data_IF_025502550679
#
_entry.id   IF_025502550679
#
_cell.length_a   1.000
_cell.length_b   1.000
_cell.length_c   1.000
_cell.angle_alpha   90.00
_cell.angle_beta   90.00
_cell.angle_gamma   90.00
#
_symmetry.space_group_name_H-M   'P 1'
#
loop_
_entity.id
_entity.type
_entity.pdbx_description
1 polymer ?
#
# COMPACT_ATOMS: atom_id res chain seq x y z
N UNK A 1 -4.94 -13.57 11.34
CA UNK A 1 -3.90 -13.99 10.42
C UNK A 1 -2.88 -12.83 9.48
N UNK A 2 -2.42 -13.04 8.02
CA UNK A 2 -1.67 -11.72 7.59
C UNK A 2 -3.01 -10.92 7.16
N UNK A 3 -2.78 -9.76 6.94
CA UNK A 3 -3.95 -8.82 6.62
C UNK A 3 -3.53 -8.01 5.64
N UNK A 4 -3.98 -7.22 4.41
CA UNK A 4 -4.17 -6.72 3.43
C UNK A 4 -4.13 -5.49 3.36
N UNK A 5 -3.71 -4.41 3.17
CA UNK A 5 -4.21 -3.17 2.62
C UNK A 5 -3.94 -3.06 1.30
N UNK A 6 -4.86 -1.90 1.10
CA UNK A 6 -4.18 -1.36 -0.62
C UNK A 6 -3.79 0.29 -0.46
N UNK A 7 -2.26 0.08 -1.36
CA UNK A 7 -2.59 1.94 -1.70
C UNK A 7 -2.93 1.84 -2.86
N UNK A 8 -4.09 3.02 -2.87
CA UNK A 8 -4.49 3.51 -4.29
C UNK A 8 -3.90 4.63 -4.64
N UNK A 9 -3.93 4.99 -5.63
CA UNK A 9 -3.71 6.44 -6.74
C UNK A 9 -5.07 6.09 -7.85
N UNK A 10 -5.02 7.51 -8.01
CA UNK A 10 -5.70 8.44 -9.32
C UNK A 10 -4.56 8.03 -10.14
N UNK A 11 -2.92 7.70 -10.11
CA UNK A 11 -2.16 7.61 -11.32
C UNK A 11 -2.01 6.30 -11.52
N UNK A 12 -1.62 6.22 -13.04
CA UNK A 12 -1.24 5.21 -13.60
C UNK A 12 0.12 4.78 -13.48
N UNK A 13 0.51 3.66 -12.33
CA UNK A 13 1.81 3.28 -11.76
C UNK A 13 2.23 2.09 -12.63
N UNK A 14 2.89 1.92 -13.57
CA UNK A 14 3.35 0.71 -14.51
C UNK A 14 4.75 0.04 -13.23
N UNK A 15 4.95 -1.52 -13.70
CA UNK A 15 5.34 -2.07 -13.39
C UNK A 15 7.41 -1.41 -13.46
N UNK A 16 7.91 -0.82 -14.02
CA UNK A 16 8.83 -0.58 -14.09
C UNK A 16 8.70 1.02 -13.01
N UNK A 17 8.32 1.13 -12.55
CA UNK A 17 8.09 2.38 -11.94
C UNK A 17 8.07 1.73 -10.48
N UNK A 18 7.05 0.70 -10.09
CA UNK A 18 6.84 0.05 -9.17
C UNK A 18 8.37 -0.46 -8.54
N UNK A 19 8.84 -1.11 -9.87
CA UNK A 19 9.94 -1.94 -9.10
C UNK A 19 11.10 -0.51 -9.08
N UNK A 20 11.15 0.51 -9.36
CA UNK A 20 12.15 1.42 -8.78
C UNK A 20 11.44 1.90 -7.26
N UNK A 21 10.14 1.42 -7.39
CA UNK A 21 9.96 1.93 -5.85
C UNK A 21 10.05 0.76 -4.60
N UNK A 22 10.00 -0.30 -5.16
CA UNK A 22 11.05 -1.64 -4.19
C UNK A 22 12.43 -1.45 -4.17
N UNK A 23 12.88 -0.98 -4.84
CA UNK A 23 14.39 -0.44 -4.66
C UNK A 23 14.59 0.51 -4.27
N UNK A 24 13.88 1.11 -3.82
CA UNK A 24 13.95 2.79 -3.25
C UNK A 24 13.39 2.63 -1.64
N UNK A 25 13.14 1.59 -1.33
CA UNK A 25 12.73 0.63 0.18
C UNK A 25 13.21 -0.57 0.43
N UNK A 26 14.10 -0.99 -0.30
CA UNK A 26 15.32 -2.05 0.14
C UNK A 26 14.59 -3.06 0.00
N UNK A 27 13.37 -3.14 -0.71
CA UNK A 27 12.90 -4.85 -1.19
C UNK A 27 13.76 -5.89 -1.97
N UNK A 28 13.52 -6.91 -1.74
CA UNK A 28 13.98 -8.25 -2.25
C UNK A 28 12.85 -8.20 -3.34
N UNK A 29 13.05 -8.29 -4.44
CA UNK A 29 12.53 -8.36 -5.87
C UNK A 29 12.39 -9.91 -6.19
N UNK A 30 11.03 -9.83 -6.23
CA UNK A 30 10.56 -12.02 -7.15
C UNK A 30 11.36 -11.86 -8.06
N UNK A 31 12.02 -12.81 -7.97
CA UNK A 31 12.92 -13.33 -9.65
C UNK A 31 12.15 -13.43 -10.87
N UNK A 32 10.51 -13.93 -10.63
CA UNK A 32 9.78 -13.73 -11.76
C UNK A 32 9.17 -12.77 -11.88
N UNK A 33 8.49 -11.72 -11.15
CA UNK A 33 7.83 -10.70 -11.10
C UNK A 33 8.50 -9.20 -10.87
N UNK A 34 8.91 -8.69 -11.75
CA UNK A 34 9.76 -7.58 -11.11
C UNK A 34 8.76 -6.22 -10.35
N UNK A 35 7.57 -6.28 -10.61
CA UNK A 35 6.32 -5.50 -9.99
C UNK A 35 5.88 -6.48 -8.29
N UNK A 36 6.79 -7.21 -7.84
CA UNK A 36 6.57 -7.87 -6.69
C UNK A 36 7.82 -7.71 -5.94
N UNK A 37 7.59 -8.05 -4.84
CA UNK A 37 8.39 -7.80 -3.96
C UNK A 37 8.14 -8.03 -2.45
N UNK A 38 9.01 -8.07 -1.32
CA UNK A 38 9.02 -7.75 0.19
C UNK A 38 10.07 -7.20 0.96
N UNK A 39 9.71 -6.58 1.81
CA UNK A 39 10.52 -5.73 2.82
C UNK A 39 10.93 -6.97 3.92
N UNK A 40 12.17 -6.79 4.32
CA UNK A 40 12.46 -7.33 6.08
C UNK A 40 12.86 -6.12 7.04
N UNK A 41 12.41 -6.03 7.88
CA UNK A 41 13.28 -5.73 8.95
C UNK A 41 13.04 -6.36 10.15
N UNK A 42 14.38 -6.25 10.98
CA UNK A 42 14.21 -7.58 11.93
C UNK A 42 13.11 -8.47 11.75
N UNK A 43 11.97 -9.11 12.54
CA UNK A 43 11.23 -9.71 12.54
C UNK A 43 10.08 -9.29 11.42
N UNK A 44 9.94 -7.97 11.14
CA UNK A 44 8.85 -7.79 10.33
C UNK A 44 9.07 -7.63 8.67
N UNK A 45 8.04 -8.29 8.33
CA UNK A 45 7.87 -8.51 6.68
C UNK A 45 6.52 -8.27 6.36
N UNK A 46 6.92 -7.55 5.05
CA UNK A 46 5.53 -6.65 4.13
C UNK A 46 5.69 -7.00 2.94
N UNK A 47 4.89 -7.77 1.86
CA UNK A 47 4.85 -8.10 0.33
C UNK A 47 4.29 -6.96 0.06
N UNK A 48 4.40 -6.83 -1.46
CA UNK A 48 4.43 -5.28 -2.18
C UNK A 48 3.90 -5.95 -3.40
N UNK A 49 2.97 -5.97 -4.22
CA UNK A 49 2.62 -6.37 -5.13
C UNK A 49 1.54 -5.62 -5.90
N UNK A 50 1.82 -5.27 -7.24
CA UNK A 50 0.88 -4.69 -8.03
C UNK A 50 -0.13 -5.48 -8.14
N UNK A 51 -1.51 -5.00 -8.38
CA UNK A 51 -2.82 -5.54 -8.36
C UNK A 51 -3.27 -5.50 -9.74
N UNK A 52 -3.35 -6.15 -11.13
CA UNK A 52 -3.85 -5.81 -11.68
C UNK A 52 -5.66 -6.21 -11.41
N UNK A 53 -6.59 -5.13 -12.28
CA UNK A 53 -7.83 -5.17 -12.39
C UNK A 53 -8.57 -5.03 -10.72
N UNK A 54 -7.88 -4.91 -9.83
CA UNK A 54 -8.13 -4.54 -8.28
C UNK A 54 -9.77 -4.39 -8.52
N UNK A 55 -9.72 -2.86 -8.84
CA UNK A 55 -11.31 -2.43 -8.90
C UNK A 55 -12.68 -3.21 -9.21
N UNK A 56 -12.51 -4.16 -10.16
CA UNK A 56 -13.32 -4.81 -10.72
C UNK A 56 -13.81 -6.15 -9.39
N UNK A 57 -13.47 -5.75 -7.90
CA UNK A 57 -14.02 -6.65 -6.84
C UNK A 57 -14.32 -5.52 -5.80
N UNK A 58 -14.41 -4.09 -6.36
CA UNK A 58 -14.95 -3.24 -5.25
C UNK A 58 -16.27 -3.20 -5.97
N UNK A 59 -17.17 -2.31 -4.78
CA UNK A 59 -18.79 -1.93 -4.94
C UNK A 59 -18.61 -1.09 -5.38
N UNK A 60 -19.51 -0.30 -5.99
CA UNK A 60 -19.65 1.03 -6.89
C UNK A 60 -19.48 2.05 -5.06
N UNK A 61 -20.02 2.16 -4.60
CA UNK A 61 -20.07 2.55 -2.91
C UNK A 61 -18.15 2.79 -2.68
N UNK A 62 -17.97 1.71 -2.78
CA UNK A 62 -16.32 2.01 -2.06
C UNK A 62 -15.52 2.79 -3.24
N UNK A 63 -15.76 2.63 -4.62
CA UNK A 63 -15.23 3.38 -5.53
C UNK A 63 -15.47 4.55 -5.34
N UNK A 64 -16.45 5.17 -5.24
CA UNK A 64 -17.01 6.58 -4.67
C UNK A 64 -16.20 6.60 -3.33
N UNK A 65 -16.05 6.29 -2.63
CA UNK A 65 -15.48 6.93 -1.07
C UNK A 65 -14.26 7.22 -1.27
N UNK A 66 -13.25 5.96 -2.14
CA UNK A 66 -12.16 6.05 -3.12
C UNK A 66 -12.02 7.49 -3.98
N UNK A 67 -12.74 7.78 -4.67
CA UNK A 67 -12.73 8.68 -5.57
C UNK A 67 -12.94 10.50 -5.27
N UNK A 68 -13.63 10.35 -3.81
CA UNK A 68 -13.78 11.38 -2.58
C UNK A 68 -12.65 11.55 -2.19
N UNK A 69 -11.67 10.86 -1.60
CA UNK A 69 -10.55 10.77 -1.07
C UNK A 69 -9.29 11.14 -1.74
N UNK A 70 -9.42 10.21 -3.32
CA UNK A 70 -8.33 10.50 -4.16
C UNK A 70 -8.65 12.29 -5.03
N UNK A 71 -9.84 12.75 -4.54
CA UNK A 71 -10.53 13.56 -5.44
C UNK A 71 -10.61 13.22 -7.29
N UNK A 72 -10.52 11.93 -7.31
CA UNK A 72 -10.41 11.82 -8.90
C UNK A 72 -10.57 9.76 -8.87
N UNK A 73 -10.72 9.21 -9.66
CA UNK A 73 -11.51 8.01 -10.30
C UNK A 73 -9.94 7.06 -9.59
N UNK A 74 -9.98 5.96 -8.58
CA UNK A 74 -8.63 5.37 -8.91
C UNK A 74 -8.18 4.51 -10.08
N UNK A 75 -6.72 4.44 -10.41
CA UNK A 75 -6.70 3.38 -11.29
C UNK A 75 -5.50 2.30 -10.66
N UNK A 76 -4.72 2.21 -9.53
CA UNK A 76 -3.86 1.68 -9.79
C UNK A 76 -3.73 1.88 -8.24
N UNK A 77 -3.57 -0.28 -7.89
CA UNK A 77 -3.65 -0.99 -6.33
C UNK A 77 -2.71 -1.75 -6.25
N UNK A 78 -1.68 -0.89 -5.22
CA UNK A 78 -0.68 -1.64 -4.42
C UNK A 78 -1.29 -2.92 -3.58
N UNK A 79 -1.03 -3.88 -3.12
CA UNK A 79 -1.36 -4.64 -2.28
C UNK A 79 -0.44 -4.82 -1.41
N UNK A 80 -0.15 -4.79 -0.11
CA UNK A 80 0.48 -4.75 1.14
C UNK A 80 0.38 -5.91 2.13
N UNK A 81 0.75 -7.11 1.62
CA UNK A 81 0.36 -8.33 2.49
C UNK A 81 1.15 -8.10 3.64
N UNK A 82 0.76 -7.72 4.85
CA UNK A 82 1.17 -7.61 6.21
C UNK A 82 1.66 -8.92 7.06
N UNK A 83 2.25 -9.38 7.45
CA UNK A 83 2.55 -10.39 7.96
C UNK A 83 2.56 -10.38 9.63
N UNK A 84 2.07 -11.64 10.32
CA UNK A 84 1.79 -11.63 12.13
C UNK A 84 3.05 -11.13 12.91
N UNK A 85 4.19 -10.69 12.09
CA UNK A 85 5.63 -10.60 12.75
C UNK A 85 5.83 -9.26 13.72
N UNK A 86 6.04 -9.61 14.57
CA UNK A 86 6.44 -8.03 15.11
C UNK A 86 7.20 -7.29 14.86
N UNK A 87 6.40 -5.79 14.41
CA UNK A 87 7.29 -5.09 13.64
C UNK A 87 6.20 -4.97 12.17
N UNK A 88 6.16 -5.90 11.26
CA UNK A 88 5.39 -5.80 10.36
C UNK A 88 4.78 -4.62 9.99
N UNK A 89 3.29 -4.45 10.73
CA UNK A 89 2.67 -3.33 10.57
C UNK A 89 3.08 -1.88 10.20
N UNK A 90 4.87 -1.70 11.87
CA UNK A 90 5.03 -0.85 11.78
C UNK A 90 5.81 -0.21 10.15
N UNK A 91 6.34 -1.57 9.32
CA UNK A 91 7.13 -1.52 8.53
C UNK A 91 6.38 -1.25 7.56
N UNK A 92 5.06 -1.67 7.12
CA UNK A 92 4.20 -1.46 6.33
C UNK A 92 3.34 0.22 6.09
N UNK A 93 3.42 1.05 7.55
CA UNK A 93 3.08 2.28 7.70
C UNK A 93 4.36 3.38 6.96
N UNK A 94 5.67 2.64 6.94
CA UNK A 94 6.95 3.38 6.57
C UNK A 94 6.77 3.18 4.95
N UNK A 95 6.96 2.10 4.53
CA UNK A 95 6.41 1.58 2.90
C UNK A 95 5.32 2.64 2.28
N UNK A 96 3.96 2.32 2.76
CA UNK A 96 3.19 3.62 2.60
C UNK A 96 3.67 5.16 2.78
N UNK A 97 4.33 5.70 3.66
CA UNK A 97 4.60 6.82 3.79
C UNK A 97 5.41 7.17 3.04
N UNK A 98 6.44 6.31 2.45
CA UNK A 98 7.14 6.53 0.92
C UNK A 98 6.37 6.65 -0.06
N UNK A 99 5.80 5.80 -0.48
CA UNK A 99 5.18 5.45 -1.62
C UNK A 99 3.95 6.57 -1.57
N UNK A 100 3.57 7.45 -0.75
CA UNK A 100 2.64 8.78 -0.56
C UNK A 100 3.56 9.86 -0.93
N UNK A 101 4.84 9.75 -0.71
CA UNK A 101 5.41 11.02 -0.97
C UNK A 101 6.11 10.77 -2.71
N UNK A 102 5.97 9.97 -3.12
CA UNK A 102 5.81 9.81 -4.65
C UNK A 102 4.90 10.08 -5.83
N UNK A 103 3.73 9.00 -4.91
CA UNK A 103 2.77 9.23 -5.48
C UNK A 103 1.69 10.33 -4.75
N UNK A 104 0.67 10.32 -4.95
CA UNK A 104 -1.10 11.27 -4.49
C UNK A 104 -1.31 9.97 -3.97
N UNK A 105 -1.69 9.41 -2.88
CA UNK A 105 -2.52 8.10 -2.75
C UNK A 105 -3.29 7.77 -1.24
N UNK A 106 -4.09 7.37 -1.16
CA UNK A 106 -4.74 6.86 -0.44
C UNK A 106 -4.31 5.71 0.22
N UNK A 107 -4.87 4.74 1.49
CA UNK A 107 -4.94 3.15 2.02
C UNK A 107 -5.92 3.25 2.14
N UNK A 108 -6.68 1.96 1.78
CA UNK A 108 -7.63 0.94 2.12
C UNK A 108 -7.38 0.07 2.78
N UNK A 109 -7.73 -0.26 3.88
CA UNK A 109 -7.61 -1.12 5.09
C UNK A 109 -8.64 -2.20 4.43
N UNK A 110 -9.55 -2.17 3.85
CA UNK A 110 -10.54 -3.10 3.24
C UNK A 110 -11.73 -3.43 4.83
N UNK A 111 -11.33 -2.38 5.59
CA UNK A 111 -12.72 -2.81 6.75
C UNK A 111 -13.40 -1.07 6.84
N UNK A 112 -13.36 -0.67 5.60
CA UNK A 112 -14.16 0.45 5.50
C UNK A 112 -13.39 1.76 5.88
N UNK A 113 -12.20 2.01 6.23
CA UNK A 113 -11.79 2.94 6.59
C UNK A 113 -10.48 3.03 5.67
N UNK A 114 -10.63 4.58 5.21
CA UNK A 114 -9.75 5.00 3.97
C UNK A 114 -8.38 5.89 4.93
N UNK A 115 -7.23 6.34 4.98
CA UNK A 115 -6.21 6.88 5.42
C UNK A 115 -5.50 7.10 4.41
N UNK A 116 -5.44 8.69 5.05
CA UNK A 116 -4.85 9.89 4.38
C UNK A 116 -2.97 9.67 4.65
N UNK A 117 -2.35 10.42 4.09
CA UNK A 117 -0.78 10.73 4.87
C UNK A 117 -0.96 11.08 6.12
N UNK A 118 -1.74 12.02 6.15
CA UNK A 118 -2.01 12.73 8.03
C UNK A 118 -2.93 11.57 8.72
N UNK A 119 -3.81 10.62 8.28
CA UNK A 119 -3.71 10.06 9.45
C UNK A 119 -3.16 8.98 9.78
N UNK A 120 -1.79 8.58 8.82
CA UNK A 120 -0.56 7.48 9.17
C UNK A 120 0.30 8.26 10.37
N UNK A 121 0.26 9.83 10.01
CA UNK A 121 1.41 10.60 10.41
C UNK A 121 0.62 10.53 12.48
N UNK A 122 -0.87 10.60 12.42
CA UNK A 122 -0.86 10.33 13.38
C UNK A 122 -1.17 8.38 14.44
N UNK A 123 -1.37 7.99 13.23
CA UNK A 123 -1.13 6.65 14.01
C UNK A 123 0.50 6.26 14.01
N UNK A 124 1.39 6.65 13.46
CA UNK A 124 2.72 6.28 14.28
C UNK A 124 3.07 7.13 15.30
N UNK A 125 2.64 8.51 15.31
CA UNK A 125 2.79 9.08 16.94
C UNK A 125 2.40 8.56 18.33
N UNK A 126 1.08 7.72 17.78
CA UNK A 126 0.31 7.43 19.43
C UNK A 126 0.54 5.44 19.28
N UNK A 127 1.73 5.48 18.19
CA UNK A 127 2.33 3.72 18.24
C UNK A 127 1.27 2.78 17.92
N UNK A 128 0.30 3.38 16.59
CA UNK A 128 -0.62 2.10 16.36
C UNK A 128 -0.09 1.64 14.96
N UNK A 129 -0.02 1.07 14.28
CA UNK A 129 0.02 0.09 13.63
C UNK A 129 -1.15 -0.14 12.18
N UNK A 130 -0.89 -0.35 11.02
CA UNK A 130 -1.68 -1.05 10.10
C UNK A 130 -2.33 -2.43 10.37
#
# INVERSE_FOLDING_TARGET
MSHSVYLVTNETVKSQELTTFLKSVDAIIDDKNEAKGYVLNGEGQVWIDLVENAIDEYEPEDIEKLHDALGASPKTFICLEISRNPGSGQLAIFIAKVFMKQWYSVIDDLYENIYTSDDLHSLQRNGGEL
#
